data_IF_727598690832
#
_entry.id   IF_727598690832
#
_cell.length_a   1.000
_cell.length_b   1.000
_cell.length_c   1.000
_cell.angle_alpha   90.00
_cell.angle_beta   90.00
_cell.angle_gamma   90.00
#
_symmetry.space_group_name_H-M   'P 1'
#
loop_
_entity.id
_entity.type
_entity.pdbx_description
1 polymer ?
#
# COMPACT_ATOMS: atom_id res chain seq x y z
N UNK A 1 6.64 -24.54 -4.18
CA UNK A 1 6.95 -23.53 -3.65
C UNK A 1 8.03 -22.38 -3.92
N UNK A 2 9.39 -22.79 -4.15
CA UNK A 2 9.95 -21.33 -4.66
C UNK A 2 9.71 -20.43 -5.96
N UNK A 3 9.22 -21.37 -6.81
CA UNK A 3 8.32 -20.31 -8.04
C UNK A 3 7.61 -19.60 -7.56
N UNK A 4 6.08 -20.12 -6.80
CA UNK A 4 5.46 -19.35 -6.01
C UNK A 4 5.75 -18.23 -5.95
N UNK A 5 6.27 -18.03 -4.56
CA UNK A 5 7.14 -16.93 -3.64
C UNK A 5 7.56 -15.89 -4.58
N UNK A 6 8.77 -16.73 -5.65
CA UNK A 6 9.29 -15.69 -6.35
C UNK A 6 8.25 -14.37 -7.27
N UNK A 7 7.32 -15.33 -7.85
CA UNK A 7 5.92 -14.62 -8.25
C UNK A 7 5.06 -13.82 -7.28
N UNK A 8 4.89 -14.16 -6.15
CA UNK A 8 4.11 -13.22 -5.45
C UNK A 8 4.92 -11.87 -4.78
N UNK A 9 6.09 -12.35 -4.94
CA UNK A 9 6.88 -11.37 -4.60
C UNK A 9 7.12 -9.91 -5.83
N UNK A 10 7.38 -10.48 -6.89
CA UNK A 10 7.25 -9.51 -7.98
C UNK A 10 5.94 -8.67 -8.15
N UNK A 11 4.84 -9.70 -8.01
CA UNK A 11 3.52 -8.93 -7.83
C UNK A 11 3.63 -7.80 -7.12
N UNK A 12 3.63 -8.40 -6.05
CA UNK A 12 3.65 -6.69 -4.57
C UNK A 12 4.65 -6.07 -4.94
N UNK A 13 5.96 -5.82 -5.48
CA UNK A 13 6.64 -4.92 -6.04
C UNK A 13 6.48 -4.02 -7.10
N UNK A 14 5.35 -5.38 -8.04
CA UNK A 14 4.89 -3.82 -9.11
C UNK A 14 3.75 -3.72 -8.97
N UNK A 15 2.58 -4.05 -7.89
CA UNK A 15 1.33 -3.42 -7.24
C UNK A 15 1.73 -2.28 -6.56
N UNK A 16 3.02 -2.14 -5.44
CA UNK A 16 3.58 -1.04 -4.72
C UNK A 16 4.10 0.04 -5.77
N UNK A 17 4.49 -0.67 -6.89
CA UNK A 17 4.83 1.06 -7.46
C UNK A 17 3.85 1.54 -7.94
N UNK A 18 3.02 1.37 -8.75
CA UNK A 18 1.48 1.29 -9.08
C UNK A 18 0.46 2.24 -8.08
N UNK A 19 0.53 2.02 -6.98
CA UNK A 19 -0.19 2.34 -5.88
C UNK A 19 -0.56 4.05 -5.65
N UNK A 20 0.09 4.71 -6.55
CA UNK A 20 -0.74 5.87 -5.89
C UNK A 20 -1.67 6.00 -6.28
N UNK A 21 -2.61 5.98 -7.33
CA UNK A 21 -4.10 6.33 -8.01
C UNK A 21 -4.29 7.50 -8.52
N UNK A 22 -5.32 7.95 -9.19
CA UNK A 22 -5.06 9.10 -9.84
C UNK A 22 -5.41 10.67 -8.85
N UNK A 23 -6.03 10.01 -8.44
CA UNK A 23 -6.86 11.15 -7.09
C UNK A 23 -6.27 10.98 -5.58
N UNK A 24 -6.88 12.05 -4.84
CA UNK A 24 -6.62 12.10 -3.25
C UNK A 24 -7.25 10.90 -2.74
N UNK A 25 -8.73 10.65 -3.01
CA UNK A 25 -9.20 9.47 -2.41
C UNK A 25 -8.49 8.00 -2.62
N UNK A 26 -8.37 8.34 -3.80
CA UNK A 26 -8.17 6.76 -4.50
C UNK A 26 -6.61 6.17 -3.57
N UNK A 27 -5.64 7.05 -3.64
CA UNK A 27 -4.63 7.43 -3.08
C UNK A 27 -4.96 7.17 -0.86
N UNK A 28 -5.23 7.44 -0.69
CA UNK A 28 -6.58 7.10 0.85
C UNK A 28 -6.44 5.96 0.71
N UNK A 29 -7.73 5.46 -0.29
CA UNK A 29 -8.02 4.16 0.31
C UNK A 29 -6.85 2.95 -0.60
N UNK A 30 -6.21 3.48 -1.32
CA UNK A 30 -4.95 2.27 -1.81
C UNK A 30 -4.19 2.35 -0.22
N UNK A 31 -3.81 3.48 -0.02
CA UNK A 31 -2.89 3.47 1.40
C UNK A 31 -3.57 2.70 2.55
N UNK A 32 -4.76 2.50 2.95
CA UNK A 32 -5.56 2.64 4.29
C UNK A 32 -6.06 0.45 3.93
N UNK A 33 -6.01 0.61 2.55
CA UNK A 33 -6.09 -1.03 2.32
C UNK A 33 -4.83 -1.60 2.48
N UNK A 34 -3.58 -1.45 2.15
CA UNK A 34 -2.38 -1.69 2.31
C UNK A 34 -2.45 -1.70 4.21
N UNK A 35 -2.29 -0.59 4.36
CA UNK A 35 -2.04 -0.77 5.97
C UNK A 35 -3.22 -1.18 6.48
N UNK A 36 -4.38 -1.59 6.29
CA UNK A 36 -4.77 -2.50 6.97
C UNK A 36 -4.66 -4.05 7.10
N UNK A 37 -4.35 -4.10 5.50
CA UNK A 37 -3.88 -5.52 5.04
C UNK A 37 -2.45 -6.13 6.05
N UNK A 38 -1.50 -5.07 6.52
CA UNK A 38 0.15 -5.25 7.40
C UNK A 38 -0.49 -5.46 8.47
N UNK A 39 -1.29 -4.32 8.91
CA UNK A 39 -1.72 -4.59 10.11
C UNK A 39 -2.57 -5.96 10.80
N UNK A 40 -3.47 -6.60 9.63
CA UNK A 40 -4.27 -8.17 9.73
C UNK A 40 -3.01 -9.09 10.19
N UNK A 41 -2.36 -8.84 8.82
CA UNK A 41 -1.01 -10.14 9.04
C UNK A 41 -0.42 -10.37 10.25
N UNK A 42 0.24 -8.39 10.92
CA UNK A 42 1.37 -8.72 11.66
C UNK A 42 0.65 -8.70 13.30
N UNK A 43 -0.94 -8.68 13.55
CA UNK A 43 -2.04 -8.60 14.32
C UNK A 43 -1.96 -7.47 15.16
N UNK A 44 -1.59 -6.18 14.19
CA UNK A 44 -1.87 -5.02 14.65
C UNK A 44 -3.05 -4.06 14.42
N UNK A 45 -3.57 -3.05 15.46
CA UNK A 45 -4.51 -2.43 15.23
C UNK A 45 -5.02 -1.88 13.99
N UNK A 46 -5.61 -2.84 13.29
CA UNK A 46 -6.67 -3.06 11.61
C UNK A 46 -6.78 -1.34 11.13
N UNK A 47 -7.54 -0.48 12.34
CA UNK A 47 -8.26 1.21 12.13
C UNK A 47 -7.20 1.70 12.54
N UNK A 48 -6.12 1.63 13.24
CA UNK A 48 -4.97 2.55 13.10
C UNK A 48 -3.71 2.38 11.53
N UNK A 49 -3.85 0.81 11.29
CA UNK A 49 -2.96 0.29 10.18
C UNK A 49 -3.85 1.08 9.39
N UNK A 50 -4.77 0.95 8.92
CA UNK A 50 -5.79 1.89 7.82
C UNK A 50 -5.72 3.09 7.65
N UNK A 51 -5.52 4.08 9.08
CA UNK A 51 -5.38 5.54 8.97
C UNK A 51 -4.19 5.89 8.73
N UNK A 52 -2.98 5.09 9.31
CA UNK A 52 -1.57 5.31 9.13
C UNK A 52 -1.47 4.77 7.60
N UNK A 53 -1.72 4.28 7.00
CA UNK A 53 -1.38 3.73 5.65
C UNK A 53 -2.23 4.53 4.61
N UNK A 54 -3.21 5.33 4.58
CA UNK A 54 -4.22 6.20 3.91
C UNK A 54 -3.12 7.63 4.14
N UNK A 55 -2.67 8.10 5.36
CA UNK A 55 -1.83 9.52 5.43
C UNK A 55 -0.77 9.02 4.69
N UNK A 56 0.02 8.08 5.07
CA UNK A 56 1.35 7.80 4.61
C UNK A 56 1.58 7.69 2.99
N UNK A 57 0.12 6.87 2.36
CA UNK A 57 0.19 6.95 0.98
C UNK A 57 0.20 8.36 0.36
N UNK A 58 -0.95 8.65 0.55
CA UNK A 58 -1.43 10.75 0.26
C UNK A 58 -0.10 11.14 0.29
N UNK A 59 0.39 11.19 1.30
CA UNK A 59 1.71 12.01 1.87
C UNK A 59 2.40 11.72 1.08
N UNK A 60 3.12 11.05 0.05
CA UNK A 60 3.95 10.13 -0.38
C UNK A 60 3.81 10.22 -1.62
N UNK A 61 2.74 9.94 -2.07
CA UNK A 61 2.41 10.18 -3.59
C UNK A 61 2.18 12.07 -3.84
N UNK A 62 1.82 12.46 -2.90
CA UNK A 62 2.26 14.16 -3.25
C UNK A 62 3.52 14.84 -3.03
N UNK A 63 4.24 14.27 -2.34
CA UNK A 63 5.62 14.13 -2.29
C UNK A 63 6.77 14.11 -3.47
N UNK A 64 6.00 12.93 -4.04
CA UNK A 64 6.82 12.35 -5.37
C UNK A 64 5.52 11.89 -6.51
N UNK A 65 5.36 12.92 -6.84
CA UNK A 65 4.62 12.29 -8.53
C UNK A 65 5.18 11.58 -9.27
N UNK A 66 6.24 11.49 -9.76
CA UNK A 66 7.03 10.95 -10.99
C UNK A 66 7.58 9.15 -9.88
N UNK A 67 7.41 8.88 -9.21
CA UNK A 67 8.47 7.93 -8.22
C UNK A 67 6.97 6.62 -8.24
N UNK A 68 5.88 6.40 -8.43
CA UNK A 68 4.97 5.90 -8.26
C UNK A 68 4.49 5.25 -10.14
#
# INVERSE_FOLDING_TARGET
MRFTFILILSVVALASLSACGDTLGKQAVIGAGAGAGTALVVGGNVAGGALVGAGANVAYCQAFPGRC
#
